data_IF_147856699028
#
_entry.id   IF_147856699028
#
_cell.length_a   1.000
_cell.length_b   1.000
_cell.length_c   1.000
_cell.angle_alpha   90.00
_cell.angle_beta   90.00
_cell.angle_gamma   90.00
#
_symmetry.space_group_name_H-M   'P 1'
#
loop_
_entity.id
_entity.type
_entity.pdbx_description
1 polymer ?
#
# COMPACT_ATOMS: atom_id res chain seq x y z
N UNK A 1 9.08 10.51 -20.87
CA UNK A 1 10.68 10.37 -20.95
C UNK A 1 11.08 8.89 -20.26
N UNK A 2 12.39 8.69 -20.41
CA UNK A 2 13.27 7.09 -20.02
C UNK A 2 12.38 6.58 -18.62
N UNK A 3 12.56 8.27 -17.47
CA UNK A 3 12.28 7.39 -15.86
C UNK A 3 10.51 7.13 -15.69
N UNK A 4 9.77 8.04 -16.99
CA UNK A 4 8.09 7.26 -16.63
C UNK A 4 8.28 5.80 -17.34
N UNK A 5 9.02 5.28 -18.66
CA UNK A 5 8.96 4.40 -18.93
C UNK A 5 9.26 3.33 -17.64
N UNK A 6 10.26 3.48 -16.86
CA UNK A 6 10.86 2.51 -15.88
C UNK A 6 10.47 2.49 -14.65
N UNK A 7 9.93 3.60 -13.74
CA UNK A 7 9.53 3.97 -12.78
C UNK A 7 8.10 4.13 -12.66
N UNK A 8 7.19 4.52 -13.32
CA UNK A 8 6.09 4.70 -13.41
C UNK A 8 5.60 3.52 -13.66
N UNK A 9 4.01 2.87 -12.17
CA UNK A 9 3.32 2.09 -12.50
C UNK A 9 1.86 2.70 -12.12
N UNK A 10 0.87 2.31 -12.29
CA UNK A 10 -0.48 2.51 -11.70
C UNK A 10 -1.17 1.53 -10.83
N UNK A 11 -1.86 2.34 -9.77
CA UNK A 11 -2.80 1.79 -8.48
C UNK A 11 -4.17 2.26 -8.92
N UNK A 12 -5.21 1.29 -9.01
CA UNK A 12 -6.49 1.28 -8.91
C UNK A 12 -6.81 1.31 -7.16
N UNK A 13 -7.90 2.24 -6.42
CA UNK A 13 -8.64 2.47 -5.45
C UNK A 13 -9.56 2.20 -5.67
N UNK A 14 -10.25 1.13 -4.89
CA UNK A 14 -11.53 0.41 -4.70
C UNK A 14 -12.02 0.74 -3.49
N UNK A 15 -13.71 1.54 -2.99
CA UNK A 15 -14.44 2.04 -1.81
C UNK A 15 -15.46 1.26 -2.21
N UNK A 16 -16.35 0.42 -1.65
CA UNK A 16 -17.71 -0.17 -1.37
C UNK A 16 -17.82 -0.10 -0.17
N UNK A 17 -19.42 0.89 -0.01
CA UNK A 17 -20.07 0.67 0.81
C UNK A 17 -20.99 -0.45 1.38
N UNK A 18 -20.74 -0.91 2.98
CA UNK A 18 -21.72 -1.93 3.34
C UNK A 18 -22.91 -2.05 3.48
N UNK A 19 -23.56 -0.93 3.64
CA UNK A 19 -25.10 -0.49 4.24
C UNK A 19 -25.74 0.32 3.28
N UNK A 20 -24.93 0.40 2.19
CA UNK A 20 -25.73 1.70 0.93
C UNK A 20 -24.88 1.25 -0.21
N UNK A 21 -25.97 1.50 -1.37
CA UNK A 21 -25.41 1.53 -3.21
C UNK A 21 -24.31 2.60 -2.98
N UNK A 22 -22.73 2.27 -2.54
CA UNK A 22 -21.93 3.53 -3.10
C UNK A 22 -20.99 2.49 -3.38
N UNK A 23 -20.10 2.88 -4.81
CA UNK A 23 -19.12 2.27 -5.48
C UNK A 23 -18.49 3.26 -5.92
N UNK A 24 -16.77 3.69 -5.51
CA UNK A 24 -16.00 4.24 -6.05
C UNK A 24 -14.78 3.81 -6.57
N UNK A 25 -14.16 4.07 -7.66
CA UNK A 25 -12.80 4.21 -8.21
C UNK A 25 -12.09 4.56 -8.42
N UNK A 26 -10.70 4.86 -8.15
CA UNK A 26 -9.76 6.23 -8.46
C UNK A 26 -8.30 5.63 -9.02
N UNK A 27 -7.78 5.52 -10.04
CA UNK A 27 -7.27 5.16 -10.30
C UNK A 27 -5.70 6.59 -10.52
N UNK A 28 -4.31 6.10 -10.19
CA UNK A 28 -3.47 7.01 -9.95
C UNK A 28 -2.37 6.15 -10.61
N UNK A 29 -1.29 7.22 -11.11
CA UNK A 29 0.03 7.11 -11.21
C UNK A 29 0.98 7.05 -10.05
N UNK A 30 1.98 5.76 -9.92
CA UNK A 30 2.27 5.69 -8.49
C UNK A 30 3.68 5.53 -9.40
N UNK A 31 4.88 5.91 -8.09
CA UNK A 31 6.21 6.33 -8.65
C UNK A 31 7.17 4.78 -7.68
N UNK A 32 6.38 4.51 -6.94
CA UNK A 32 6.50 3.39 -5.68
C UNK A 32 5.81 3.22 -4.76
N UNK A 33 5.43 1.70 -3.77
CA UNK A 33 4.58 1.85 -2.53
C UNK A 33 5.11 2.25 -1.29
N UNK A 34 4.52 2.86 -0.66
CA UNK A 34 5.04 3.24 0.81
C UNK A 34 4.36 2.18 1.54
N UNK A 35 5.02 1.18 2.12
CA UNK A 35 4.30 0.18 2.93
C UNK A 35 4.29 0.22 4.34
N UNK A 36 3.34 -0.11 5.11
CA UNK A 36 3.40 0.08 6.68
C UNK A 36 3.97 -1.75 7.02
N UNK A 37 4.65 -1.05 7.99
CA UNK A 37 5.63 -2.60 8.00
C UNK A 37 5.46 -2.58 9.78
N UNK A 38 4.71 -2.27 10.61
CA UNK A 38 4.55 -1.85 12.00
C UNK A 38 3.67 -3.21 12.29
N UNK A 39 4.74 -4.20 13.05
CA UNK A 39 3.66 -5.33 13.45
C UNK A 39 3.80 -6.21 11.94
N UNK A 40 4.78 -6.25 11.17
CA UNK A 40 5.11 -7.07 10.01
C UNK A 40 6.57 -7.74 10.23
N UNK A 41 6.70 -9.08 10.16
CA UNK A 41 7.85 -9.92 10.20
C UNK A 41 8.58 -9.93 8.62
N UNK A 42 7.69 -9.48 7.55
CA UNK A 42 8.27 -9.42 6.70
C UNK A 42 7.66 -8.42 5.35
N UNK A 43 8.38 -8.07 4.84
CA UNK A 43 7.92 -7.57 3.20
C UNK A 43 6.65 -8.10 2.49
N UNK A 44 6.71 -9.03 2.77
CA UNK A 44 5.37 -9.96 2.19
C UNK A 44 4.06 -9.94 2.41
N UNK A 45 4.36 -9.71 3.61
CA UNK A 45 3.21 -9.62 4.72
C UNK A 45 2.73 -8.25 4.89
N UNK A 46 3.45 -7.39 4.64
CA UNK A 46 3.24 -5.97 4.70
C UNK A 46 2.64 -5.94 3.13
N UNK A 47 3.21 -6.14 2.29
CA UNK A 47 2.54 -6.46 0.60
C UNK A 47 0.93 -6.86 0.97
N UNK A 48 0.70 -8.03 1.41
CA UNK A 48 -0.48 -8.67 1.58
C UNK A 48 -1.33 -7.68 2.53
N UNK A 49 -0.87 -7.21 3.38
CA UNK A 49 -2.05 -5.77 4.14
C UNK A 49 -2.44 -4.50 3.50
N UNK A 50 -1.31 -4.27 2.27
CA UNK A 50 -1.79 -3.56 1.48
C UNK A 50 -2.19 -3.52 0.74
N UNK A 51 -2.39 -4.59 0.23
CA UNK A 51 -3.33 -4.69 -1.03
C UNK A 51 -4.47 -5.74 -0.50
N UNK A 52 -4.45 -5.97 0.95
CA UNK A 52 -5.65 -6.91 1.29
C UNK A 52 -7.25 -5.31 1.36
N UNK A 53 -8.41 -6.42 1.81
CA UNK A 53 -9.49 -5.31 1.79
C UNK A 53 -9.21 -4.42 3.32
N UNK A 54 -9.44 -3.46 3.25
CA UNK A 54 -9.15 -3.08 4.61
C UNK A 54 -10.49 -1.95 5.24
N UNK A 55 -11.02 -2.13 6.21
CA UNK A 55 -12.16 -1.93 6.82
C UNK A 55 -12.21 -0.23 6.76
N UNK A 56 -13.32 0.39 6.74
CA UNK A 56 -13.58 1.35 7.16
C UNK A 56 -14.47 2.37 7.97
N UNK A 57 -13.79 2.21 9.34
CA UNK A 57 -15.01 1.99 10.42
C UNK A 57 -15.24 3.51 11.54
N UNK A 58 -15.73 3.45 12.32
CA UNK A 58 -15.94 4.29 13.55
C UNK A 58 -15.04 5.80 12.84
N UNK A 59 -14.46 6.23 13.46
CA UNK A 59 -13.90 7.47 13.13
C UNK A 59 -13.25 7.50 11.69
N UNK A 60 -12.77 6.82 11.17
CA UNK A 60 -12.28 6.33 9.70
C UNK A 60 -13.46 5.79 8.28
N UNK A 61 -14.99 6.40 8.77
CA UNK A 61 -15.82 6.12 7.87
C UNK A 61 -15.75 6.68 6.62
N UNK A 62 -16.14 6.39 5.67
CA UNK A 62 -16.11 6.81 4.63
C UNK A 62 -16.98 8.02 3.92
N UNK A 63 -16.64 9.21 3.69
CA UNK A 63 -17.61 10.09 3.10
C UNK A 63 -18.18 9.73 2.41
N UNK A 64 -19.44 9.96 1.85
CA UNK A 64 -20.25 9.72 0.73
C UNK A 64 -20.89 10.95 0.33
N UNK A 65 -21.15 11.22 -0.95
CA UNK A 65 -21.74 12.57 -1.52
C UNK A 65 -22.98 12.38 -1.18
N UNK A 66 -24.14 11.11 -0.90
CA UNK A 66 -25.54 11.78 -0.76
C UNK A 66 -25.82 10.60 0.67
N UNK A 67 -24.96 9.97 1.71
CA UNK A 67 -25.63 9.14 2.39
C UNK A 67 -24.78 9.77 3.67
N UNK A 68 -23.68 10.51 3.05
CA UNK A 68 -22.56 10.78 4.62
C UNK A 68 -21.75 10.00 5.04
N UNK A 69 -21.32 9.98 6.27
CA UNK A 69 -20.12 8.91 6.93
C UNK A 69 -20.63 7.52 6.80
N UNK A 70 -20.00 6.35 5.87
CA UNK A 70 -20.44 5.23 5.77
C UNK A 70 -19.22 3.99 6.13
N UNK A 71 -19.53 3.29 6.83
CA UNK A 71 -19.12 1.66 7.12
C UNK A 71 -18.70 1.15 5.57
N UNK A 72 -17.25 0.79 5.19
CA UNK A 72 -17.01 0.63 4.04
C UNK A 72 -15.18 -0.05 4.16
N UNK A 73 -15.46 -0.93 2.43
CA UNK A 73 -13.89 -1.67 2.43
C UNK A 73 -13.77 -1.49 1.55
N UNK A 74 -12.20 -0.70 1.99
CA UNK A 74 -11.64 -0.32 0.84
C UNK A 74 -10.47 -1.44 0.60
N UNK A 75 -9.92 -1.27 -0.74
CA UNK A 75 -8.64 -2.22 -1.56
C UNK A 75 -8.14 -1.18 -2.74
N UNK A 76 -6.88 -1.42 -2.28
CA UNK A 76 -5.89 -0.97 -3.69
C UNK A 76 -5.29 -2.12 -4.92
N UNK A 77 -5.10 -1.82 -5.66
CA UNK A 77 -4.81 -3.12 -6.59
C UNK A 77 -3.72 -2.37 -7.56
N UNK A 78 -2.63 -3.18 -7.82
CA UNK A 78 -1.16 -2.70 -9.05
C UNK A 78 -1.97 -3.36 -10.31
N UNK A 79 -2.52 -2.14 -10.99
CA UNK A 79 -3.01 -2.25 -12.25
C UNK A 79 -1.85 -2.04 -13.35
N UNK A 80 -0.83 -1.15 -13.04
CA UNK A 80 0.14 -1.35 -13.36
C UNK A 80 1.88 -1.84 -13.33
N UNK A 81 2.37 -2.43 -13.26
CA UNK A 81 3.90 -2.93 -12.38
C UNK A 81 4.66 -2.08 -13.44
N UNK A 82 6.09 -1.15 -12.84
CA UNK A 82 7.03 -0.91 -13.56
C UNK A 82 7.78 -1.84 -13.12
N UNK A 83 8.67 -1.45 -14.35
CA UNK A 83 9.74 -2.32 -14.63
C UNK A 83 10.70 -2.61 -13.49
N UNK A 84 10.98 -1.01 -12.94
CA UNK A 84 11.43 -1.32 -11.54
C UNK A 84 10.74 -0.73 -10.55
N UNK A 85 10.14 -1.75 -9.66
CA UNK A 85 9.30 -1.47 -7.72
C UNK A 85 9.98 -0.73 -7.50
N UNK A 86 9.85 0.34 -7.12
CA UNK A 86 10.21 0.99 -5.19
C UNK A 86 9.34 0.56 -4.50
N UNK A 87 9.52 -0.29 -3.30
CA UNK A 87 9.10 -0.03 -2.26
C UNK A 87 9.56 0.76 -1.20
N UNK A 88 9.26 1.52 -0.50
CA UNK A 88 9.68 2.33 0.56
C UNK A 88 8.94 1.73 2.15
N UNK A 89 9.78 1.55 2.67
CA UNK A 89 9.15 0.66 4.00
C UNK A 89 9.14 1.80 5.15
N UNK A 90 7.69 2.24 5.70
CA UNK A 90 7.49 3.09 6.88
C UNK A 90 8.05 3.13 8.46
N UNK A 91 9.41 3.31 8.51
CA UNK A 91 10.14 2.83 9.24
C UNK A 91 10.17 3.95 10.52
N UNK A 92 9.25 5.53 10.07
CA UNK A 92 9.14 6.16 10.69
C UNK A 92 7.72 6.24 11.17
N UNK A 93 7.13 6.07 12.66
CA UNK A 93 6.19 6.81 12.91
C UNK A 93 5.85 7.59 14.42
N UNK A 94 4.94 8.28 14.06
CA UNK A 94 4.48 9.34 15.41
C UNK A 94 3.95 8.75 16.66
N UNK A 95 5.19 9.08 17.94
CA UNK A 95 4.92 9.05 19.47
C UNK A 95 3.87 9.84 19.47
N UNK A 96 2.63 9.55 20.03
CA UNK A 96 1.38 10.91 20.42
C UNK A 96 1.72 11.20 21.63
N UNK A 97 2.29 10.59 22.61
CA UNK A 97 2.47 10.56 24.15
C UNK A 97 3.78 11.22 24.06
N UNK A 98 4.84 10.95 23.35
CA UNK A 98 6.06 11.69 23.39
C UNK A 98 6.22 12.82 22.40
N UNK A 99 5.30 13.31 21.55
CA UNK A 99 5.41 14.41 20.93
C UNK A 99 6.39 14.24 19.80
N UNK A 100 6.94 13.04 18.94
CA UNK A 100 8.38 12.58 18.32
C UNK A 100 7.86 11.91 17.32
N UNK A 101 8.78 11.84 16.50
CA UNK A 101 8.85 11.07 15.47
C UNK A 101 9.67 9.68 15.82
N UNK A 102 9.46 8.12 15.83
CA UNK A 102 10.06 7.60 16.39
C UNK A 102 10.36 6.13 15.12
N UNK A 103 11.94 5.73 15.48
CA UNK A 103 11.71 5.00 14.41
C UNK A 103 11.73 3.02 14.75
N UNK A 104 11.36 2.59 13.96
CA UNK A 104 10.72 1.34 14.03
C UNK A 104 12.19 0.39 13.95
N UNK A 105 12.32 -0.21 15.04
CA UNK A 105 13.56 -1.06 14.86
C UNK A 105 13.27 -2.67 14.90
N UNK A 106 12.21 -3.09 14.85
CA UNK A 106 12.03 -4.65 14.73
C UNK A 106 12.31 -4.90 13.50
N UNK A 107 12.73 -6.21 13.06
CA UNK A 107 13.59 -7.21 12.41
C UNK A 107 12.41 -6.76 11.14
N UNK A 108 12.24 -6.83 9.93
CA UNK A 108 11.51 -7.34 8.48
C UNK A 108 12.53 -7.63 7.46
N UNK A 109 11.71 -9.33 7.38
CA UNK A 109 12.86 -9.54 6.08
C UNK A 109 12.16 -9.20 4.94
N UNK A 110 13.16 -9.48 4.05
CA UNK A 110 12.81 -8.86 3.04
C UNK A 110 12.87 -9.97 1.56
N UNK A 111 12.11 -10.69 0.74
CA UNK A 111 12.09 -11.74 -0.05
C UNK A 111 12.97 -11.26 -0.67
N UNK A 112 13.62 -12.44 -1.60
CA UNK A 112 14.37 -12.41 -2.68
C UNK A 112 14.07 -12.35 -3.64
N UNK A 113 12.56 -12.05 -3.61
CA UNK A 113 11.95 -12.63 -4.87
C UNK A 113 10.04 -12.08 -4.43
N UNK A 114 9.95 -10.84 -5.11
CA UNK A 114 8.53 -10.81 -4.73
C UNK A 114 7.45 -10.73 -6.10
N UNK A 115 6.12 -11.66 -5.63
CA UNK A 115 5.38 -11.56 -6.81
C UNK A 115 4.08 -10.72 -6.98
N UNK A 116 4.18 -9.40 -7.73
CA UNK A 116 3.21 -8.79 -7.55
C UNK A 116 1.52 -9.48 -8.30
N UNK A 117 0.94 -10.48 -9.32
CA UNK A 117 0.58 -11.14 -9.11
C UNK A 117 -0.81 -11.32 -8.62
N UNK A 118 0.17 -11.97 -6.89
CA UNK A 118 -0.60 -12.07 -5.58
C UNK A 118 -1.70 -10.99 -5.17
N UNK A 119 -1.64 -9.44 -6.08
CA UNK A 119 -1.32 -8.17 -5.86
C UNK A 119 -2.70 -7.37 -6.24
N UNK A 120 -2.72 -7.52 -7.83
CA UNK A 120 -3.13 -7.16 -8.43
C UNK A 120 -3.40 -7.20 -10.23
N UNK A 121 -2.87 -8.41 -10.10
CA UNK A 121 -3.41 -9.21 -11.77
C UNK A 121 -2.34 -9.03 -12.70
N UNK A 122 -1.22 -8.34 -12.46
CA UNK A 122 -0.07 -7.84 -12.94
C UNK A 122 0.83 -8.76 -13.07
N UNK A 123 1.19 -10.08 -14.00
CA UNK A 123 2.20 -11.00 -13.81
C UNK A 123 3.72 -10.57 -14.20
N UNK A 124 4.33 -11.00 -13.17
CA UNK A 124 5.54 -11.06 -13.58
C UNK A 124 6.60 -11.39 -12.07
N UNK A 125 7.74 -11.63 -11.66
CA UNK A 125 8.51 -11.30 -10.68
C UNK A 125 9.74 -10.79 -10.90
N UNK A 126 9.73 -9.82 -9.49
CA UNK A 126 10.61 -9.26 -9.37
C UNK A 126 12.12 -9.47 -8.30
N UNK A 127 13.39 -9.44 -8.59
CA UNK A 127 14.25 -9.91 -7.76
C UNK A 127 14.75 -9.17 -7.54
N UNK A 128 14.87 -8.75 -5.59
CA UNK A 128 15.40 -8.17 -5.03
C UNK A 128 16.88 -7.33 -5.65
N UNK A 129 16.93 -6.37 -6.20
CA UNK A 129 17.89 -5.76 -6.39
C UNK A 129 19.40 -4.82 -5.73
N UNK A 130 18.06 -3.87 -4.87
CA UNK A 130 19.05 -2.75 -3.44
C UNK A 130 18.44 -2.98 -2.20
N UNK A 131 18.85 -2.70 -1.05
CA UNK A 131 18.16 -2.49 -0.24
C UNK A 131 18.54 -1.14 0.41
N UNK A 132 18.29 -0.02 0.33
CA UNK A 132 18.47 1.04 0.96
C UNK A 132 18.29 1.10 3.02
N UNK A 133 19.71 1.27 3.80
CA UNK A 133 19.37 0.77 4.78
C UNK A 133 19.91 2.33 5.70
N UNK A 134 19.20 2.76 6.60
CA UNK A 134 19.34 3.61 7.44
C UNK A 134 19.85 3.37 8.77
N UNK A 135 20.79 3.81 9.43
CA UNK A 135 21.55 3.15 10.21
C UNK A 135 20.92 3.98 11.54
#
# INVERSE_FOLDING_TARGET
GVFERVFKGQTETLVACRSVDCRSRAAEDTWGLSIDVAGCDSVAVALGRYFGTQALEGEDQYETAEHGKQDADIKVRLTAAPPVLQLHLKRFTFDSKASRSVKLTHQVSVPPIVDPSAFGGCPGKYALYAAIVHA
#
